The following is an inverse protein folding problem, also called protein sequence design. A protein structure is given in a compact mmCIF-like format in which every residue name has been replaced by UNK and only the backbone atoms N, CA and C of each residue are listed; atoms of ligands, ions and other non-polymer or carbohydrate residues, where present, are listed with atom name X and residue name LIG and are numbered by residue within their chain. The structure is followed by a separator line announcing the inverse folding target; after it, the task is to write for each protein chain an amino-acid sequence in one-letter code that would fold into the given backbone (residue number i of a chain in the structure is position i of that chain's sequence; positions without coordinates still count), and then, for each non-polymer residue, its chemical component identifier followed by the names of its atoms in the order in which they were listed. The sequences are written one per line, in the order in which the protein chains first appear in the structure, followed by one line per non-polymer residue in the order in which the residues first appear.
data_IF_343002215585
#
_entry.id   IF_343002215585
#
_cell.length_a   1.000
_cell.length_b   1.000
_cell.length_c   1.000
_cell.angle_alpha   90.00
_cell.angle_beta   90.00
_cell.angle_gamma   90.00
#
_symmetry.space_group_name_H-M   'P 1'
#
loop_
_entity.id
_entity.type
_entity.pdbx_description
1 polymer ?
#
# COMPACT_ATOMS: atom_id res chain seq x y z
N UNK A 1 -0.60 13.66 -9.83
CA UNK A 1 0.86 12.76 -9.47
C UNK A 1 1.47 12.12 -10.38
N UNK A 2 2.55 12.76 -10.88
CA UNK A 2 2.99 12.24 -12.20
C UNK A 2 3.15 10.63 -12.54
N UNK A 3 2.41 10.09 -13.77
CA UNK A 3 2.94 8.49 -14.37
C UNK A 3 3.91 8.13 -13.89
N UNK A 4 4.09 7.16 -13.04
CA UNK A 4 5.76 6.64 -12.85
C UNK A 4 6.02 5.22 -13.59
N UNK A 5 6.68 4.46 -13.47
CA UNK A 5 6.77 2.94 -14.55
C UNK A 5 7.91 2.23 -13.35
N UNK A 6 7.55 0.64 -13.24
CA UNK A 6 8.47 -0.19 -12.97
C UNK A 6 9.62 0.05 -13.57
N UNK A 7 10.83 -0.32 -12.68
CA UNK A 7 12.29 -0.21 -13.37
C UNK A 7 12.50 -1.56 -13.41
N UNK A 8 12.35 -2.31 -14.57
CA UNK A 8 12.30 -3.28 -15.41
C UNK A 8 13.66 -4.19 -15.14
N UNK A 9 15.11 -3.28 -14.99
CA UNK A 9 16.11 -3.93 -15.03
C UNK A 9 16.81 -4.31 -13.61
N UNK A 10 17.17 -5.05 -13.10
CA UNK A 10 17.84 -5.51 -11.91
C UNK A 10 18.59 -4.99 -11.35
N UNK A 11 19.81 -4.62 -12.06
CA UNK A 11 20.97 -3.83 -12.25
C UNK A 11 20.84 -2.10 -11.80
N UNK A 12 19.63 -1.90 -12.26
CA UNK A 12 19.18 -0.52 -11.87
C UNK A 12 18.77 -0.56 -10.25
N UNK A 13 17.57 -1.37 -10.06
CA UNK A 13 17.27 -1.54 -8.50
C UNK A 13 19.02 -1.73 -7.82
N UNK A 14 19.68 -2.63 -8.16
CA UNK A 14 20.42 -2.81 -7.20
C UNK A 14 21.38 -1.59 -7.17
N UNK A 15 21.63 -0.49 -8.61
CA UNK A 15 22.36 0.84 -8.45
C UNK A 15 21.55 1.74 -7.45
N UNK A 16 20.18 1.47 -8.08
CA UNK A 16 19.40 2.73 -6.96
C UNK A 16 19.77 2.97 -5.15
N UNK A 17 19.88 1.00 -5.24
CA UNK A 17 19.96 0.94 -3.45
C UNK A 17 21.07 1.48 -3.27
N UNK A 18 22.04 0.97 -4.02
CA UNK A 18 23.33 1.47 -3.61
C UNK A 18 23.74 2.86 -3.52
N UNK A 19 23.34 3.46 -4.14
CA UNK A 19 22.89 5.66 -4.39
C UNK A 19 22.26 5.81 -3.05
N UNK A 20 21.49 4.99 -2.57
CA UNK A 20 20.57 5.63 -1.30
C UNK A 20 21.64 5.33 -0.21
N UNK A 21 22.49 3.99 -0.27
CA UNK A 21 23.24 3.90 1.21
C UNK A 21 24.18 4.78 1.21
N UNK A 22 24.67 5.14 0.19
CA UNK A 22 25.77 5.91 -0.26
C UNK A 22 25.45 7.42 0.64
N UNK A 23 24.67 8.15 0.05
CA UNK A 23 24.04 9.40 -0.37
C UNK A 23 22.78 9.88 0.52
N UNK A 24 22.26 9.50 1.08
CA UNK A 24 21.42 9.66 1.87
C UNK A 24 21.34 8.89 3.32
N UNK A 25 20.32 9.07 4.62
CA UNK A 25 19.94 8.07 5.19
C UNK A 25 19.64 6.70 5.76
N UNK A 26 20.64 5.98 6.14
CA UNK A 26 20.31 4.42 6.09
C UNK A 26 18.49 3.55 6.17
N UNK A 27 17.39 5.05 6.91
CA UNK A 27 16.32 4.78 6.29
C UNK A 27 15.52 4.43 5.31
N UNK A 28 15.91 5.45 4.24
CA UNK A 28 15.22 5.20 2.87
C UNK A 28 15.78 4.17 2.44
N UNK A 29 17.35 3.56 2.09
CA UNK A 29 17.47 2.68 1.79
C UNK A 29 17.16 1.31 2.22
N UNK A 30 16.84 1.20 3.70
CA UNK A 30 15.83 -0.04 3.95
C UNK A 30 14.28 0.08 3.69
N UNK A 31 13.57 1.53 3.51
CA UNK A 31 12.59 1.46 2.83
C UNK A 31 12.72 0.64 1.73
N UNK A 32 13.41 1.35 0.75
CA UNK A 32 13.85 1.11 -1.02
C UNK A 32 13.90 -0.34 -0.80
N UNK A 33 14.82 -1.24 -0.13
CA UNK A 33 14.81 -2.57 -0.30
C UNK A 33 13.94 -3.14 0.65
N UNK A 34 12.91 -2.95 1.52
CA UNK A 34 11.19 -3.51 2.36
C UNK A 34 10.57 -2.91 0.80
N UNK A 35 10.47 -2.24 -0.25
CA UNK A 35 9.47 -1.87 -1.24
C UNK A 35 9.47 -2.97 -2.24
N UNK A 36 10.74 -3.36 -2.40
CA UNK A 36 10.95 -4.15 -3.39
C UNK A 36 10.94 -5.84 -3.22
N UNK A 37 11.12 -5.81 -1.68
CA UNK A 37 10.67 -7.80 -1.12
C UNK A 37 9.44 -8.10 -0.83
N UNK A 38 8.54 -6.41 -0.72
CA UNK A 38 7.35 -7.44 0.28
C UNK A 38 5.71 -5.93 -0.77
N UNK A 39 6.71 -5.20 -1.95
CA UNK A 39 5.47 -4.68 -2.80
C UNK A 39 4.14 -3.79 -1.84
N UNK A 40 4.45 -4.09 -0.35
CA UNK A 40 4.30 -2.68 0.12
C UNK A 40 3.78 -1.42 0.12
N UNK A 41 2.99 -0.28 0.13
CA UNK A 41 3.11 0.84 -0.07
C UNK A 41 3.65 1.63 0.78
N UNK A 42 4.04 2.49 0.41
CA UNK A 42 5.42 3.04 0.88
C UNK A 42 4.17 3.75 2.21
N UNK A 43 3.08 4.39 2.32
CA UNK A 43 2.36 4.85 3.65
C UNK A 43 2.38 3.54 4.56
N UNK A 44 2.53 2.28 4.03
CA UNK A 44 2.00 0.85 5.29
C UNK A 44 3.60 0.34 5.40
N UNK A 45 4.62 0.68 4.89
CA UNK A 45 6.03 0.66 5.17
C UNK A 45 6.54 1.60 6.13
N UNK A 46 5.35 2.70 6.19
CA UNK A 46 6.05 3.57 7.01
C UNK A 46 5.52 3.48 8.88
N UNK A 47 4.58 2.95 8.50
CA UNK A 47 4.08 2.44 9.51
C UNK A 47 4.58 1.01 10.54
N UNK A 48 5.66 0.43 9.50
CA UNK A 48 5.99 -1.29 10.00
C UNK A 48 6.78 -1.11 11.40
N UNK A 49 6.27 -1.89 12.60
CA UNK A 49 6.33 -1.91 13.31
C UNK A 49 7.60 -3.12 14.06
N UNK A 50 8.39 -2.92 14.92
CA UNK A 50 9.62 -4.44 15.19
C UNK A 50 8.34 -5.59 15.74
N UNK A 51 7.24 -5.04 16.64
CA UNK A 51 6.13 -6.34 17.04
C UNK A 51 5.49 -7.26 15.47
N UNK A 52 5.59 -6.18 14.75
CA UNK A 52 4.91 -6.63 13.33
C UNK A 52 6.12 -8.12 12.83
N UNK A 53 7.01 -8.16 13.65
CA UNK A 53 7.92 -9.01 12.50
C UNK A 53 8.37 -10.00 13.63
N UNK A 54 7.90 -11.33 13.08
CA UNK A 54 9.07 -12.65 13.73
C UNK A 54 10.30 -12.41 13.23
N UNK A 55 10.94 -12.27 14.23
CA UNK A 55 12.78 -12.36 13.72
C UNK A 55 13.50 -13.61 13.78
N UNK A 56 12.67 -14.62 14.24
CA UNK A 56 13.33 -16.05 13.91
C UNK A 56 12.98 -16.85 12.83
N UNK A 57 11.90 -16.33 12.13
CA UNK A 57 11.03 -16.99 10.59
C UNK A 57 11.27 -16.27 9.76
N UNK A 58 11.35 -14.60 10.06
CA UNK A 58 11.51 -13.36 9.06
C UNK A 58 10.11 -12.95 8.64
N UNK A 59 8.79 -13.75 8.95
CA UNK A 59 7.27 -14.14 9.04
C UNK A 59 6.86 -12.19 9.43
N UNK A 60 6.18 -11.36 8.41
CA UNK A 60 5.58 -10.57 9.05
C UNK A 60 4.14 -10.71 8.73
N UNK A 61 3.40 -9.57 9.64
CA UNK A 61 2.00 -9.20 9.51
C UNK A 61 1.71 -7.85 9.91
N UNK A 62 1.22 -7.05 8.73
CA UNK A 62 0.81 -5.91 8.62
C UNK A 62 -0.24 -5.52 8.15
N UNK A 63 -0.91 -4.56 8.94
CA UNK A 63 -2.25 -4.17 8.52
C UNK A 63 -2.10 -2.89 7.64
N UNK A 64 -3.42 -3.24 6.33
CA UNK A 64 -3.40 -2.33 5.03
C UNK A 64 -4.00 -1.21 5.31
N UNK A 65 -3.45 -0.15 5.38
CA UNK A 65 -4.58 1.35 5.50
C UNK A 65 -5.81 1.12 4.92
N UNK A 66 -5.18 1.17 3.19
CA UNK A 66 -6.52 1.35 2.63
C UNK A 66 -7.64 0.43 2.50
N UNK A 67 -7.08 -0.76 2.48
CA UNK A 67 -8.00 -2.04 2.11
C UNK A 67 -9.10 -1.91 3.70
N UNK A 68 -8.58 -1.74 4.65
CA UNK A 68 -8.87 -1.57 6.10
C UNK A 68 -10.47 -0.29 5.79
N UNK A 69 -10.04 0.91 5.75
CA UNK A 69 -10.66 1.80 4.81
C UNK A 69 -11.93 1.74 3.95
N UNK A 70 -11.24 1.26 2.80
CA UNK A 70 -12.70 0.76 2.40
C UNK A 70 -13.21 -0.12 2.80
N UNK A 71 -13.20 -1.35 3.76
CA UNK A 71 -13.40 -1.80 4.34
C UNK A 71 -14.90 -1.15 5.40
N UNK A 72 -14.00 -0.56 6.21
CA UNK A 72 -14.50 0.65 6.98
C UNK A 72 -16.00 0.93 6.32
N UNK A 73 -15.69 1.69 5.35
CA UNK A 73 -16.76 2.33 4.36
C UNK A 73 -17.91 1.58 4.33
N UNK A 74 -17.41 -0.07 3.24
CA UNK A 74 -18.56 -0.85 3.44
C UNK A 74 -19.29 -1.39 4.69
N UNK A 75 -19.08 -1.10 5.33
CA UNK A 75 -19.44 -1.77 6.48
C UNK A 75 -20.78 0.01 7.43
N UNK A 76 -20.10 1.24 7.01
CA UNK A 76 -21.04 2.43 7.29
C UNK A 76 -22.10 1.91 6.07
N UNK A 77 -21.55 1.71 5.10
CA UNK A 77 -23.15 1.83 3.42
C UNK A 77 -24.03 0.70 4.13
N UNK A 78 -23.70 -0.81 4.69
CA UNK A 78 -24.50 -1.45 4.86
C UNK A 78 -25.48 -1.14 5.90
N UNK A 79 -25.04 -0.34 7.22
CA UNK A 79 -25.75 0.58 8.24
C UNK A 79 -26.90 1.54 7.31
N UNK A 80 -26.26 2.75 6.33
CA UNK A 80 -27.16 3.23 6.19
C UNK A 80 -28.07 2.97 4.93
N UNK A 81 -27.80 1.55 4.26
CA UNK A 81 -28.73 1.09 3.68
C UNK A 81 -29.83 0.80 4.44
N UNK A 82 -29.97 0.33 5.58
CA UNK A 82 -30.88 -0.09 6.84
C UNK A 82 -31.44 0.76 7.26
N UNK A 83 -30.88 1.88 7.37
CA UNK A 83 -31.55 3.04 8.10
C UNK A 83 -32.66 3.69 6.80
N UNK A 84 -32.03 3.23 5.98
CA UNK A 84 -32.95 3.98 4.67
C UNK A 84 -34.24 3.23 4.87
N UNK A 85 -34.53 1.73 4.85
CA UNK A 85 -35.47 1.23 4.87
C UNK A 85 -36.01 1.48 5.97
N UNK A 86 -35.64 1.31 6.84
CA UNK A 86 -36.33 2.14 8.33
C UNK A 86 -36.94 3.23 8.52
N UNK A 87 -36.37 4.58 7.86
CA UNK A 87 -36.63 5.62 7.37
C UNK A 87 -37.97 5.72 6.44
N UNK A 88 -38.44 4.79 5.36
CA UNK A 88 -39.17 4.51 4.54
C UNK A 88 -40.57 4.23 5.08
N UNK A 89 -40.39 3.27 6.14
CA UNK A 89 -41.50 2.71 7.06
C UNK A 89 -42.03 3.64 8.29
N UNK A 90 -41.12 4.78 8.72
CA UNK A 90 -41.25 5.83 9.53
C UNK A 90 -42.06 7.39 8.84
N UNK A 91 -41.79 7.39 7.88
CA UNK A 91 -42.35 8.44 7.20
C UNK A 91 -43.78 7.94 6.02
N UNK A 92 -43.92 6.74 6.42
CA UNK A 92 -44.78 6.19 5.70
C UNK A 92 -46.15 6.66 5.44
N UNK A 93 -46.14 7.51 6.35
CA UNK A 93 -47.95 8.60 6.34
C UNK A 93 -47.57 9.81 5.83
N UNK A 94 -46.23 10.18 5.39
CA UNK A 94 -45.85 11.42 5.46
C UNK A 94 -45.20 11.32 3.77
N UNK A 95 -46.15 11.39 2.66
CA UNK A 95 -45.84 11.71 1.59
C UNK A 95 -44.61 11.93 0.89
N UNK A 96 -44.28 14.13 1.79
CA UNK A 96 -43.15 14.94 1.10
C UNK A 96 -41.90 13.85 1.42
N UNK A 97 -41.38 13.40 2.80
CA UNK A 97 -40.22 13.00 3.61
C UNK A 97 -39.87 11.85 2.94
N UNK A 98 -41.40 10.78 2.36
CA UNK A 98 -41.09 9.73 1.98
C UNK A 98 -40.97 9.47 0.79
N UNK A 99 -41.25 10.51 -0.29
CA UNK A 99 -40.64 10.88 -1.61
C UNK A 99 -39.33 11.46 -1.66
N UNK A 100 -38.91 12.15 -0.18
CA UNK A 100 -37.63 12.38 -0.26
C UNK A 100 -36.31 11.11 -0.08
N UNK A 101 -36.93 10.15 1.25
CA UNK A 101 -35.94 9.44 1.32
C UNK A 101 -36.51 8.23 -0.07
N UNK A 102 -37.35 8.15 -0.96
CA UNK A 102 -36.33 7.31 -1.99
C UNK A 102 -36.19 7.86 -3.09
N UNK A 103 -36.03 9.25 -3.43
CA UNK A 103 -34.75 9.71 -4.53
C UNK A 103 -33.39 10.00 -3.42
N UNK A 104 -33.56 9.84 -2.35
CA UNK A 104 -31.96 10.33 -2.11
C UNK A 104 -31.10 8.73 -1.71
N UNK A 105 -29.94 8.91 -1.92
CA UNK A 105 -28.77 7.63 -2.30
C UNK A 105 -29.03 7.53 -0.91
N UNK A 106 -28.83 5.77 -0.36
CA UNK A 106 -28.47 5.52 1.15
C UNK A 106 -27.47 5.93 1.83
N UNK A 107 -26.22 6.40 0.52
CA UNK A 107 -25.41 6.91 1.20
C UNK A 107 -25.25 8.64 1.85
N UNK A 108 -26.43 9.33 1.25
CA UNK A 108 -26.72 10.40 1.55
C UNK A 108 -28.38 10.70 2.73
N UNK A 109 -28.18 9.41 3.10
CA UNK A 109 -29.82 9.12 4.01
C UNK A 109 -29.49 10.09 5.49
N UNK A 110 -28.52 10.35 5.98
CA UNK A 110 -28.02 11.28 7.05
C UNK A 110 -28.75 12.59 7.20
N UNK A 111 -28.74 12.93 5.87
CA UNK A 111 -29.30 14.22 6.05
C UNK A 111 -30.80 14.15 6.20
N UNK A 112 -31.27 13.20 6.24
CA UNK A 112 -32.83 12.97 6.05
C UNK A 112 -33.47 12.55 8.36
N UNK A 113 -32.63 12.46 8.67
CA UNK A 113 -32.30 11.57 9.41
C UNK A 113 -33.54 12.79 10.46
N UNK A 114 -34.32 12.10 11.56
CA UNK A 114 -35.01 12.72 12.59
C UNK A 114 -34.11 13.18 13.75
N UNK A 115 -33.91 14.08 14.24
CA UNK A 115 -33.22 14.42 15.34
C UNK A 115 -32.59 13.49 16.65
N UNK A 116 -34.03 12.61 16.78
CA UNK A 116 -33.88 11.97 17.70
C UNK A 116 -32.71 10.44 16.96
N UNK A 117 -32.87 10.30 16.14
CA UNK A 117 -31.96 9.30 15.59
C UNK A 117 -30.55 9.65 15.03
N UNK A 118 -30.41 10.41 15.22
CA UNK A 118 -29.02 10.55 14.87
C UNK A 118 -28.14 9.83 16.08
N UNK A 119 -28.31 10.26 17.24
CA UNK A 119 -27.49 9.61 17.74
C UNK A 119 -27.37 8.09 17.95
N UNK A 120 -28.45 7.01 17.80
CA UNK A 120 -28.58 5.61 18.01
C UNK A 120 -27.98 5.50 16.20
N UNK A 121 -28.22 6.27 14.87
CA UNK A 121 -27.35 5.65 14.17
C UNK A 121 -25.81 5.94 13.91
N UNK A 122 -24.74 7.28 14.74
CA UNK A 122 -24.34 7.05 14.75
C UNK A 122 -23.00 6.08 15.41
N UNK A 123 -23.82 5.82 16.64
CA UNK A 123 -23.41 4.66 17.19
C UNK A 123 -23.76 3.01 16.93
N UNK A 124 -24.69 3.15 15.78
CA UNK A 124 -24.56 1.79 14.89
C UNK A 124 -23.34 1.46 13.88
N UNK A 125 -23.40 2.88 13.20
CA UNK A 125 -21.97 3.15 12.34
C UNK A 125 -20.96 2.98 13.38
N UNK A 126 -20.66 3.15 14.66
CA UNK A 126 -19.31 3.45 14.93
C UNK A 126 -19.11 1.82 15.42
N UNK A 127 -20.43 1.34 15.52
CA UNK A 127 -20.16 -0.31 16.23
C UNK A 127 -19.77 -1.18 15.31
N UNK A 128 -20.72 -0.95 13.96
CA UNK A 128 -19.78 -1.36 12.64
C UNK A 128 -18.65 -1.02 12.41
N UNK A 129 -18.21 -0.40 12.20
CA UNK A 129 -16.72 -0.03 11.96
C UNK A 129 -15.47 -0.38 13.05
N UNK A 130 -15.51 -0.81 14.41
CA UNK A 130 -15.18 -1.36 15.30
C UNK A 130 -15.52 -2.77 15.03
N UNK A 131 -16.20 -3.39 14.94
CA UNK A 131 -16.88 -5.31 14.39
C UNK A 131 -16.08 -5.66 13.28
N UNK A 132 -15.67 -4.57 11.85
CA UNK A 132 -15.02 -4.95 11.07
C UNK A 132 -13.70 -5.17 11.15
N UNK A 133 -13.32 -6.14 10.80
CA UNK A 133 -11.65 -6.87 10.67
C UNK A 133 -10.92 -6.03 9.87
N UNK A 134 -9.63 -5.56 10.46
CA UNK A 134 -8.75 -5.16 9.29
C UNK A 134 -8.49 -5.84 8.32
N UNK A 135 -8.07 -5.29 7.40
CA UNK A 135 -7.01 -6.32 5.95
C UNK A 135 -5.84 -6.49 6.25
N UNK A 136 -5.50 -7.60 6.95
CA UNK A 136 -3.67 -8.12 6.90
C UNK A 136 -3.09 -8.55 5.36
N UNK A 137 -1.72 -8.33 5.44
CA UNK A 137 -1.28 -8.63 4.44
C UNK A 137 0.28 -9.09 5.43
N UNK A 138 0.22 -10.70 5.41
CA UNK A 138 1.13 -10.95 5.37
C UNK A 138 2.60 -11.78 4.18
N UNK A 139 3.85 -11.48 5.07
CA UNK A 139 5.05 -11.93 3.59
C UNK A 139 5.84 -12.15 4.62
N UNK A 140 7.28 -12.65 4.11
CA UNK A 140 8.36 -12.80 4.51
C UNK A 140 9.51 -12.50 4.40
N UNK A 141 10.24 -11.77 4.96
CA UNK A 141 11.51 -11.18 4.53
C UNK A 141 12.78 -11.55 4.40
N UNK A 142 13.64 -11.36 3.59
CA UNK A 142 14.92 -12.08 3.57
C UNK A 142 15.73 -12.04 4.69
N UNK A 143 16.53 -13.21 4.38
CA UNK A 143 17.50 -13.48 6.03
C UNK A 143 18.52 -12.19 5.89
N UNK A 144 18.62 -11.69 5.20
CA UNK A 144 19.57 -10.34 5.03
C UNK A 144 18.91 -9.08 5.39
N UNK A 145 17.41 -8.90 5.01
CA UNK A 145 16.43 -8.06 6.09
C UNK A 145 16.05 -8.03 6.99
N UNK A 146 15.99 -9.62 7.75
CA UNK A 146 15.23 -9.46 8.73
C UNK A 146 17.16 -9.27 9.76
N UNK A 147 18.27 -9.20 9.36
CA UNK A 147 19.50 -9.39 9.64
C UNK A 147 19.52 -7.52 10.43
N UNK A 148 19.05 -6.78 8.88
CA UNK A 148 19.19 -5.49 8.91
C UNK A 148 18.30 -4.73 10.13
N UNK A 149 17.01 -5.40 9.91
CA UNK A 149 16.19 -4.72 10.81
C UNK A 149 16.53 -5.26 12.32
N UNK A 150 16.99 -6.35 12.70
CA UNK A 150 17.59 -6.56 13.69
C UNK A 150 19.24 -5.58 14.51
N UNK A 151 19.75 -5.25 13.57
CA UNK A 151 20.58 -4.46 13.95
C UNK A 151 20.17 -2.98 14.16
N UNK A 152 18.92 -2.34 13.46
CA UNK A 152 18.78 -0.95 13.36
C UNK A 152 17.84 -1.33 14.82
N UNK A 153 17.46 -2.25 15.46
CA UNK A 153 16.61 -2.47 16.63
C UNK A 153 17.54 -1.91 17.80
N UNK A 154 18.36 -2.80 17.67
CA UNK A 154 19.41 -2.82 18.84
C UNK A 154 19.98 -1.65 18.73
N UNK A 155 20.70 -0.51 17.49
CA UNK A 155 21.16 0.18 17.52
C UNK A 155 19.56 2.02 18.26
N UNK A 156 19.29 1.50 18.21
CA UNK A 156 17.93 2.98 18.54
C UNK A 156 17.14 1.75 19.85
N UNK A 157 17.81 0.65 20.93
CA UNK A 157 17.05 0.22 21.41
C UNK A 157 16.28 1.27 22.63
N UNK A 158 17.47 2.33 22.90
CA UNK A 158 16.93 3.53 23.50
C UNK A 158 15.72 4.20 23.50
N UNK A 159 15.49 4.13 22.60
CA UNK A 159 14.35 5.29 21.86
C UNK A 159 13.35 4.02 22.12
N UNK A 160 12.32 4.75 23.39
CA UNK A 160 11.30 3.78 23.41
C UNK A 160 9.93 3.91 21.88
N UNK A 161 10.47 2.76 21.18
CA UNK A 161 9.62 3.34 20.00
C UNK A 161 9.36 1.71 19.39
N UNK A 162 7.78 1.90 19.26
CA UNK A 162 8.01 -0.19 18.25
C UNK A 162 8.29 0.64 17.08
N UNK A 163 7.61 1.46 16.43
CA UNK A 163 8.18 2.14 15.33
C UNK A 163 9.56 1.81 14.39
N UNK A 164 9.12 1.05 13.21
CA UNK A 164 10.87 0.78 12.52
C UNK A 164 11.42 2.05 12.02
N UNK A 165 10.26 3.15 11.31
CA UNK A 165 10.72 4.34 10.45
C UNK A 165 10.10 5.51 11.58
N UNK A 166 10.55 5.78 12.83
CA UNK A 166 10.07 6.91 13.53
C UNK A 166 11.21 7.94 13.58
N UNK A 167 10.85 9.07 13.05
CA UNK A 167 12.14 10.26 13.32
C UNK A 167 13.01 10.15 14.07
N UNK A 168 12.66 9.94 15.43
CA UNK A 168 13.63 9.26 16.29
C UNK A 168 14.89 8.65 15.97
N UNK A 169 14.66 8.07 14.85
CA UNK A 169 15.25 6.82 14.21
C UNK A 169 16.30 7.54 13.11
N UNK A 170 16.62 8.99 12.83
CA UNK A 170 17.20 9.54 11.79
C UNK A 170 18.25 9.94 12.00
N UNK A 171 18.75 10.32 11.21
CA UNK A 171 20.84 11.04 11.56
C UNK A 171 20.70 12.56 11.72
N UNK A 172 19.72 12.89 11.19
CA UNK A 172 19.22 14.44 11.34
C UNK A 172 18.93 14.75 12.83
N UNK A 173 19.40 15.69 13.61
CA UNK A 173 19.30 16.13 15.16
C UNK A 173 18.00 16.84 15.08
N UNK A 174 17.88 18.00 14.18
CA UNK A 174 16.21 18.52 14.08
C UNK A 174 15.19 17.40 13.33
N UNK A 175 15.06 16.44 12.99
CA UNK A 175 14.40 15.15 12.93
C UNK A 175 14.21 14.13 14.24
N UNK A 176 15.52 14.38 15.40
CA UNK A 176 15.38 13.09 16.21
C UNK A 176 14.44 14.21 17.39
N UNK A 177 14.56 15.36 17.06
CA UNK A 177 13.73 16.13 18.17
C UNK A 177 11.99 16.23 17.93
N UNK A 178 11.89 15.74 16.74
CA UNK A 178 9.94 15.54 16.50
C UNK A 178 9.39 14.06 16.42
N UNK A 179 8.45 14.28 17.36
CA UNK A 179 7.64 12.71 17.19
C UNK A 179 6.95 12.89 15.83
N UNK A 180 6.84 10.95 15.97
CA UNK A 180 5.97 10.64 14.92
C UNK A 180 7.05 9.63 13.85
N UNK A 181 6.27 9.52 12.74
CA UNK A 181 7.12 8.94 11.62
C UNK A 181 7.34 9.92 10.45
N UNK A 182 8.91 9.01 9.64
CA UNK A 182 8.90 9.33 8.54
C UNK A 182 7.74 9.69 7.47
N UNK A 183 7.94 10.50 6.53
CA UNK A 183 6.85 11.03 5.62
C UNK A 183 6.99 10.48 4.49
N UNK A 184 5.70 10.24 3.93
CA UNK A 184 5.22 9.77 2.62
C UNK A 184 5.98 10.82 2.14
N UNK A 185 5.96 12.45 1.99
CA UNK A 185 6.34 13.31 0.86
C UNK A 185 7.96 12.98 1.07
N UNK A 186 8.51 12.63 2.37
CA UNK A 186 10.06 13.00 2.55
C UNK A 186 10.56 11.53 1.31
N UNK A 187 10.06 10.57 1.41
CA UNK A 187 10.19 9.34 0.32
C UNK A 187 10.24 9.79 -0.96
N UNK A 188 9.21 10.67 -1.31
CA UNK A 188 8.92 10.89 -2.45
C UNK A 188 10.19 11.78 -2.79
N UNK A 189 10.55 12.84 -2.33
CA UNK A 189 12.04 13.83 -2.09
C UNK A 189 12.88 13.30 -2.66
N UNK A 190 13.35 12.11 -1.57
CA UNK A 190 14.26 11.35 -1.95
C UNK A 190 14.18 10.26 -3.21
N UNK A 191 13.01 9.59 -3.15
CA UNK A 191 13.17 9.25 -4.47
C UNK A 191 13.56 9.33 -5.84
N UNK A 192 12.03 10.42 -5.81
CA UNK A 192 12.13 11.29 -7.41
C UNK A 192 13.52 11.84 -7.84
N UNK A 193 14.49 11.83 -7.22
CA UNK A 193 16.16 12.28 -8.04
C UNK A 193 16.28 10.91 -7.99
N UNK A 194 16.47 9.95 -7.83
CA UNK A 194 16.88 8.42 -8.41
C UNK A 194 16.38 8.18 -10.08
N UNK A 195 15.51 9.00 -10.14
CA UNK A 195 14.90 9.42 -11.64
C UNK A 195 16.53 9.72 -12.55
N UNK A 196 17.35 10.96 -12.20
CA UNK A 196 18.29 11.62 -12.76
C UNK A 196 19.55 11.22 -12.40
N UNK A 197 19.75 9.97 -11.23
CA UNK A 197 20.91 9.16 -11.44
C UNK A 197 20.85 8.05 -12.26
N UNK A 198 19.27 7.44 -12.21
CA UNK A 198 19.28 6.02 -12.98
C UNK A 198 19.71 6.86 -14.63
N UNK A 199 18.72 7.68 -14.72
CA UNK A 199 19.04 8.00 -16.29
C UNK A 199 20.99 8.26 -16.79
N UNK A 200 21.49 8.52 -15.71
CA UNK A 200 22.71 8.53 -15.85
C UNK A 200 23.51 6.84 -16.23
N UNK A 201 22.69 5.57 -15.99
CA UNK A 201 23.30 4.51 -16.66
C UNK A 201 22.04 3.78 -17.64
N UNK A 202 21.56 4.83 -18.64
CA UNK A 202 20.28 4.30 -19.39
C UNK A 202 19.13 4.02 -18.92
N UNK A 203 18.69 4.25 -17.99
CA UNK A 203 17.41 4.08 -17.37
C UNK A 203 16.14 5.49 -17.83
N UNK A 204 15.74 5.26 -18.50
CA UNK A 204 14.18 6.29 -19.20
C UNK A 204 12.84 6.18 -17.89
N UNK A 205 13.51 5.50 -16.83
CA UNK A 205 12.06 5.08 -15.93
C UNK A 205 12.09 6.48 -14.97
N UNK A 206 10.98 7.15 -14.43
CA UNK A 206 10.51 7.81 -13.80
C UNK A 206 10.29 7.27 -12.48
N UNK A 207 10.74 7.39 -11.64
CA UNK A 207 10.83 7.42 -10.25
C UNK A 207 10.34 8.18 -8.80
N UNK A 208 9.14 6.85 -8.45
CA UNK A 208 8.84 7.78 -6.98
C UNK A 208 8.21 6.57 -5.95
N UNK A 209 7.08 7.30 -5.17
CA UNK A 209 6.92 6.26 -4.24
C UNK A 209 6.04 4.74 -4.41
N UNK A 210 5.71 4.73 -5.88
CA UNK A 210 4.96 3.79 -6.88
C UNK A 210 5.38 2.72 -7.48
N UNK A 211 6.65 3.39 -7.69
CA UNK A 211 7.72 2.95 -8.67
C UNK A 211 8.58 1.47 -7.90
N UNK A 212 8.56 1.16 -6.36
CA UNK A 212 8.68 -0.10 -5.99
C UNK A 212 7.95 -0.66 -5.85
N UNK A 213 6.63 -0.57 -6.18
CA UNK A 213 5.64 -1.39 -5.76
C UNK A 213 5.38 -2.10 -7.21
N UNK A 214 5.33 -1.26 -8.29
CA UNK A 214 5.43 -1.65 -9.70
C UNK A 214 6.32 -2.29 -9.90
N UNK A 215 7.74 -2.01 -9.13
CA UNK A 215 8.81 -2.82 -9.79
C UNK A 215 8.93 -4.33 -9.05
N UNK A 216 8.76 -4.22 -7.88
CA UNK A 216 8.20 -5.96 -7.18
C UNK A 216 6.93 -6.25 -7.63
N UNK A 217 6.16 -5.59 -8.21
CA UNK A 217 4.86 -6.66 -9.14
C UNK A 217 5.63 -7.14 -10.58
N UNK A 218 6.10 -6.37 -11.24
CA UNK A 218 7.27 -6.83 -12.02
C UNK A 218 7.65 -8.34 -12.07
N UNK A 219 8.37 -7.95 -11.16
CA UNK A 219 9.88 -8.88 -11.28
C UNK A 219 9.11 -10.10 -10.72
N UNK A 220 8.22 -10.23 -9.47
CA UNK A 220 6.57 -11.18 -9.11
C UNK A 220 6.88 -12.13 -10.07
N UNK A 221 5.92 -11.07 -11.19
CA UNK A 221 5.22 -11.92 -12.54
C UNK A 221 6.29 -12.60 -13.34
N UNK A 222 7.50 -12.04 -13.28
CA UNK A 222 8.85 -12.92 -14.05
C UNK A 222 9.16 -14.24 -13.69
N UNK A 223 9.26 -13.85 -12.18
CA UNK A 223 10.09 -14.49 -11.43
C UNK A 223 9.22 -16.13 -10.86
N UNK A 224 7.63 -15.82 -11.13
CA UNK A 224 6.47 -17.27 -11.03
C UNK A 224 6.42 -17.79 -12.71
N UNK A 225 6.72 -17.21 -13.51
CA UNK A 225 6.81 -17.44 -14.81
C UNK A 225 5.55 -17.31 -15.34
N UNK A 226 5.27 -16.07 -14.99
CA UNK A 226 3.65 -15.02 -15.52
C UNK A 226 2.37 -15.17 -14.73
N UNK A 227 2.65 -15.84 -13.79
CA UNK A 227 1.64 -15.76 -12.59
C UNK A 227 1.00 -14.98 -12.68
N UNK A 228 -0.09 -14.44 -12.92
CA UNK A 228 -0.32 -12.99 -12.25
C UNK A 228 -1.79 -12.96 -11.37
N UNK A 229 -2.48 -14.15 -11.21
CA UNK A 229 -2.98 -14.34 -9.88
C UNK A 229 -2.53 -14.18 -8.75
N UNK A 230 -1.21 -15.11 -8.77
CA UNK A 230 -0.04 -14.94 -7.14
C UNK A 230 0.09 -13.25 -7.69
N UNK A 231 0.15 -12.68 -8.76
CA UNK A 231 0.87 -11.13 -8.39
C UNK A 231 -0.57 -10.55 -7.42
N UNK A 232 -1.60 -10.53 -8.39
CA UNK A 232 -2.72 -10.12 -7.88
C UNK A 232 -3.34 -10.31 -6.16
N UNK A 233 -3.20 -11.61 -6.05
CA UNK A 233 -3.38 -11.98 -4.71
C UNK A 233 -2.28 -10.96 -3.82
N UNK A 234 -0.81 -11.03 -3.96
CA UNK A 234 0.39 -10.56 -3.23
C UNK A 234 0.10 -9.03 -3.26
N UNK A 235 -0.44 -8.48 -4.62
CA UNK A 235 -0.56 -6.41 -4.35
C UNK A 235 -2.23 -6.62 -4.36
N UNK A 236 -2.62 -7.68 -3.75
CA UNK A 236 -4.15 -6.88 -3.04
C UNK A 236 -4.75 -6.18 -4.43
N UNK A 237 -4.83 -6.48 -5.77
CA UNK A 237 -5.37 -5.82 -7.10
C UNK A 237 -6.80 -7.09 -6.95
N UNK A 238 -7.51 -6.28 -7.36
CA UNK A 238 -8.88 -6.61 -7.63
C UNK A 238 -9.50 -7.16 -9.32
N UNK A 239 -8.54 -6.14 -10.28
CA UNK A 239 -8.58 -6.83 -11.34
C UNK A 239 -7.30 -6.77 -12.07
N UNK A 240 -7.23 -8.02 -13.29
CA UNK A 240 -5.98 -8.21 -13.85
C UNK A 240 -5.34 -7.33 -14.66
N UNK A 241 -6.56 -6.46 -15.31
CA UNK A 241 -6.08 -5.24 -16.54
C UNK A 241 -5.15 -4.02 -15.48
N UNK A 242 -6.01 -4.04 -14.70
CA UNK A 242 -5.15 -3.12 -13.37
C UNK A 242 -3.57 -3.29 -13.36
N UNK A 243 -3.48 -4.51 -12.73
CA UNK A 243 -2.14 -5.68 -12.25
C UNK A 243 -1.50 -5.45 -13.87
N UNK A 244 -2.07 -5.73 -14.73
CA UNK A 244 -1.23 -5.82 -16.07
C UNK A 244 -0.87 -4.71 -16.77
N UNK A 245 -1.53 -3.52 -16.70
CA UNK A 245 -1.07 -1.97 -16.94
C UNK A 245 0.40 -1.81 -15.43
N UNK A 246 0.04 -2.22 -14.69
CA UNK A 246 0.83 -1.68 -13.18
C UNK A 246 2.12 -2.47 -13.21
N UNK A 247 2.39 -3.78 -13.84
CA UNK A 247 3.57 -3.72 -14.14
C UNK A 247 3.93 -3.57 -15.70
N UNK A 248 3.89 -2.80 -16.58
CA UNK A 248 3.87 -2.21 -17.47
C UNK A 248 4.29 -3.26 -18.61
N UNK A 249 3.53 -4.55 -18.63
CA UNK A 249 3.73 -5.23 -19.54
C UNK A 249 3.70 -4.17 -21.50
N UNK A 250 4.71 -4.54 -21.88
CA UNK A 250 5.06 -3.59 -23.26
C UNK A 250 4.52 -4.20 -24.26
N UNK A 251 4.43 -3.86 -25.38
CA UNK A 251 4.49 -4.55 -26.75
C UNK A 251 5.85 -5.60 -26.93
N UNK A 252 6.75 -5.33 -26.58
CA UNK A 252 8.00 -5.86 -26.61
C UNK A 252 7.93 -7.31 -25.80
N UNK A 253 7.23 -7.53 -24.41
CA UNK A 253 6.77 -8.17 -23.98
C UNK A 253 6.00 -9.33 -24.77
N UNK A 254 4.89 -8.70 -25.28
CA UNK A 254 3.98 -9.35 -26.19
C UNK A 254 4.70 -9.86 -27.13
N UNK A 255 5.57 -9.37 -28.10
CA UNK A 255 5.96 -9.63 -29.24
C UNK A 255 7.74 -11.02 -28.60
N UNK A 256 8.42 -10.71 -27.57
CA UNK A 256 9.24 -11.76 -27.08
C UNK A 256 7.86 -12.90 -26.35
N UNK A 257 6.67 -13.00 -25.97
CA UNK A 257 5.93 -14.16 -25.80
C UNK A 257 5.69 -14.83 -27.42
N UNK A 258 5.25 -14.06 -28.10
CA UNK A 258 5.24 -14.69 -29.74
C UNK A 258 6.39 -15.52 -30.24
N UNK A 259 7.66 -14.63 -30.20
CA UNK A 259 8.88 -15.63 -30.88
C UNK A 259 9.09 -16.77 -29.96
N UNK A 260 8.82 -16.47 -28.61
CA UNK A 260 9.05 -17.73 -27.47
C UNK A 260 8.34 -19.12 -27.82
N UNK A 261 6.64 -18.63 -28.35
CA UNK A 261 5.89 -19.70 -28.87
C UNK A 261 6.05 -20.48 -30.56
N UNK A 262 6.48 -19.41 -31.28
CA UNK A 262 6.92 -19.46 -32.95
C UNK A 262 8.03 -21.09 -32.26
N UNK A 263 9.16 -20.27 -31.00
CA UNK A 263 10.70 -21.44 -31.12
C UNK A 263 9.93 -22.51 -30.85
N UNK A 264 8.88 -22.96 -29.41
CA UNK A 264 8.35 -24.09 -28.88
C UNK A 264 7.43 -24.75 -30.10
N UNK A 265 6.99 -24.15 -30.70
CA UNK A 265 6.11 -24.93 -31.77
C UNK A 265 7.27 -25.25 -33.07
N UNK A 266 8.37 -25.27 -33.02
CA UNK A 266 9.60 -25.22 -34.19
C UNK A 266 10.36 -25.97 -33.81
N UNK A 267 10.78 -26.56 -32.05
CA UNK A 267 10.95 -28.14 -31.55
C UNK A 267 10.80 -29.03 -31.72
#
# INVERSE_FOLDING_TARGET
MAYVEPIKNKEHLKYAAKYLQKNHDPAFSLIWNIGLETGLRISDILRLKYSDIDFKSGHCEVIESKGTLARKARAKHRVLKQVKEELILHYQHNVKKLTATYITPFYQIEKLLPKEWILMVNERVSAAKKATPPVTRSFLFSKKMVFMLKQRKEKFRHINSDAVFSRKTLLSNRAKGVDGLLTRQACWTVFSKLTQVLEKIGSTAKVGCHTLRKSFARHLYFATGKDISLVMTTIGHKSESVSLRYIGVSDDDIKLAQKTLITYLSS
#
